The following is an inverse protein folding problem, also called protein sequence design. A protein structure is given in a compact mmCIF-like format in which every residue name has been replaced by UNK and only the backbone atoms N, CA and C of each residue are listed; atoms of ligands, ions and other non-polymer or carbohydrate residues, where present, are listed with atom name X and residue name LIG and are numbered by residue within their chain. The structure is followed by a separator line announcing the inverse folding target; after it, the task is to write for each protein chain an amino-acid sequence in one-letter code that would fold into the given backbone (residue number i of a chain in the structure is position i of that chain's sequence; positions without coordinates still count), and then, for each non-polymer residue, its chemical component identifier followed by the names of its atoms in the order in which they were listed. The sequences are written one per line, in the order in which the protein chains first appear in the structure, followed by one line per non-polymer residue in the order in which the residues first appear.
data_IF_908323913681
#
_entry.id   IF_908323913681
#
_cell.length_a   1.000
_cell.length_b   1.000
_cell.length_c   1.000
_cell.angle_alpha   90.00
_cell.angle_beta   90.00
_cell.angle_gamma   90.00
#
_symmetry.space_group_name_H-M   'P 1'
#
loop_
_entity.id
_entity.type
_entity.pdbx_description
1 polymer ?
#
# COMPACT_ATOMS: atom_id res chain seq x y z
N UNK A 1 -27.65 20.92 15.28
CA UNK A 1 -26.65 21.56 15.59
C UNK A 1 -26.49 22.23 14.31
N UNK A 2 -26.52 23.65 13.99
CA UNK A 2 -25.89 24.07 12.38
C UNK A 2 -24.65 24.53 12.09
N UNK A 3 -24.04 24.38 11.00
CA UNK A 3 -22.92 24.58 10.40
C UNK A 3 -23.31 25.64 9.23
N UNK A 4 -23.13 26.14 9.32
CA UNK A 4 -22.78 27.77 7.78
C UNK A 4 -22.17 26.81 6.64
N UNK A 5 -22.66 27.14 5.27
CA UNK A 5 -21.69 27.14 4.42
C UNK A 5 -21.50 28.75 4.37
N UNK A 6 -20.52 29.51 4.46
CA UNK A 6 -20.21 30.95 3.71
C UNK A 6 -19.87 30.83 2.53
N UNK A 7 -20.99 31.14 1.55
CA UNK A 7 -20.71 31.18 0.10
C UNK A 7 -20.46 32.74 0.07
N UNK A 8 -19.09 33.39 -0.10
CA UNK A 8 -18.81 34.65 -0.52
C UNK A 8 -18.61 34.60 -1.87
N UNK A 9 -19.61 35.15 -2.76
CA UNK A 9 -20.06 35.17 -4.58
C UNK A 9 -19.13 36.93 -4.41
N UNK A 10 -17.67 36.75 -4.86
CA UNK A 10 -17.57 37.60 -5.18
C UNK A 10 -17.88 38.19 -6.17
N UNK A 11 -18.60 39.50 -6.21
CA UNK A 11 -19.16 39.51 -7.72
C UNK A 11 -18.16 41.14 -8.14
N UNK A 12 -17.43 41.05 -9.24
CA UNK A 12 -16.79 42.16 -10.13
C UNK A 12 -17.24 42.60 -11.00
N UNK A 13 -18.27 44.16 -10.23
CA UNK A 13 -18.46 44.95 -11.54
C UNK A 13 -17.88 45.43 -12.47
N UNK A 14 -17.61 44.52 -13.40
CA UNK A 14 -17.15 44.75 -14.58
C UNK A 14 -16.88 46.27 -14.92
N UNK A 15 -16.44 47.28 -14.66
CA UNK A 15 -16.75 48.51 -15.44
C UNK A 15 -15.39 48.81 -15.96
N UNK A 16 -15.43 49.02 -16.90
CA UNK A 16 -14.73 49.91 -18.35
C UNK A 16 -12.64 49.64 -17.86
N UNK A 17 -12.39 48.92 -17.91
CA UNK A 17 -10.57 48.63 -18.32
C UNK A 17 -10.46 48.25 -19.75
N UNK A 18 -9.60 49.09 -19.86
CA UNK A 18 -9.03 49.27 -21.71
C UNK A 18 -8.15 48.26 -21.97
N UNK A 19 -8.08 47.80 -23.29
CA UNK A 19 -7.90 46.73 -23.84
C UNK A 19 -6.17 46.19 -23.27
N UNK A 20 -5.37 47.15 -23.48
CA UNK A 20 -4.17 46.43 -22.68
C UNK A 20 -3.93 46.58 -21.69
N UNK A 21 -5.01 46.59 -20.65
CA UNK A 21 -4.57 46.14 -18.97
C UNK A 21 -5.85 44.80 -18.70
N UNK A 22 -6.67 44.58 -19.60
CA UNK A 22 -7.60 43.26 -19.54
C UNK A 22 -6.32 42.16 -19.99
N UNK A 23 -5.41 42.31 -20.87
CA UNK A 23 -4.57 41.03 -21.35
C UNK A 23 -3.66 41.25 -20.33
N UNK A 24 -2.65 42.00 -19.35
CA UNK A 24 -1.98 42.19 -18.04
C UNK A 24 -2.76 41.41 -16.67
N UNK A 25 -3.83 41.09 -16.46
CA UNK A 25 -4.77 40.60 -15.80
C UNK A 25 -5.00 39.28 -15.33
N UNK A 26 -5.30 38.72 -17.03
CA UNK A 26 -5.66 37.30 -17.29
C UNK A 26 -3.99 36.70 -17.21
N UNK A 27 -2.92 37.25 -17.84
CA UNK A 27 -1.53 36.65 -17.57
C UNK A 27 -1.10 36.23 -16.23
N UNK A 28 -1.37 37.49 -15.34
CA UNK A 28 -1.26 37.34 -13.60
C UNK A 28 -2.26 36.18 -13.07
N UNK A 29 -3.85 35.96 -13.47
CA UNK A 29 -4.28 34.97 -13.21
C UNK A 29 -4.05 33.84 -13.68
N UNK A 30 -3.58 33.83 -14.81
CA UNK A 30 -2.90 32.16 -15.15
C UNK A 30 -1.72 31.78 -14.65
N UNK A 31 -0.83 32.67 -13.79
CA UNK A 31 0.16 32.53 -13.42
C UNK A 31 0.10 32.32 -12.01
N UNK A 32 -0.64 32.31 -11.50
CA UNK A 32 -0.83 31.99 -10.07
C UNK A 32 -2.12 30.89 -9.59
N UNK A 33 -2.13 30.42 -11.17
CA UNK A 33 -2.78 28.59 -10.96
C UNK A 33 -2.38 27.44 -10.90
N UNK A 34 -0.64 27.77 -10.97
CA UNK A 34 -0.23 26.79 -11.07
C UNK A 34 0.87 25.88 -10.17
N UNK A 35 0.48 26.76 -8.89
CA UNK A 35 1.04 25.96 -7.63
C UNK A 35 0.89 25.03 -6.85
N UNK A 36 -0.22 24.12 -7.79
CA UNK A 36 -1.18 22.72 -7.18
C UNK A 36 0.36 22.08 -6.59
N UNK A 37 1.44 22.98 -5.58
CA UNK A 37 2.77 21.70 -5.25
C UNK A 37 2.42 20.79 -4.59
N UNK A 38 1.73 19.62 -5.48
CA UNK A 38 2.07 18.38 -4.80
C UNK A 38 3.13 17.98 -4.24
N UNK A 39 3.55 18.18 -2.54
CA UNK A 39 4.76 17.61 -2.45
C UNK A 39 5.12 16.05 -2.94
N UNK A 40 5.96 15.76 -4.16
CA UNK A 40 5.58 14.38 -4.31
C UNK A 40 6.60 13.66 -3.28
N UNK A 41 5.77 12.64 -2.58
CA UNK A 41 6.52 12.05 -1.52
C UNK A 41 7.23 10.91 -1.85
N UNK A 42 8.67 11.79 -1.51
CA UNK A 42 10.11 11.13 -2.12
C UNK A 42 10.13 9.67 -1.47
N UNK A 43 9.84 9.76 -0.08
CA UNK A 43 10.05 8.15 0.97
C UNK A 43 8.89 7.73 0.92
N UNK A 44 8.48 6.89 1.62
CA UNK A 44 7.68 5.87 1.87
C UNK A 44 6.53 6.53 3.39
N UNK A 45 5.78 7.07 3.20
CA UNK A 45 5.06 6.49 4.48
C UNK A 45 3.95 5.51 4.84
N UNK A 46 4.41 4.71 5.86
CA UNK A 46 3.76 3.52 6.07
C UNK A 46 2.46 3.74 7.10
N UNK A 47 2.01 5.14 6.86
CA UNK A 47 0.64 5.34 7.28
C UNK A 47 -0.26 5.47 6.24
N UNK A 48 0.25 5.91 4.75
CA UNK A 48 -0.50 6.28 3.78
C UNK A 48 -0.42 7.37 3.73
N UNK A 49 -0.75 8.33 2.28
CA UNK A 49 -0.85 9.78 2.09
C UNK A 49 -2.59 9.67 1.42
N UNK A 50 -3.64 10.60 2.50
CA UNK A 50 -4.59 10.73 1.96
C UNK A 50 -4.63 11.55 0.86
N UNK A 51 -5.60 11.17 -0.47
CA UNK A 51 -5.88 11.41 -1.53
C UNK A 51 -6.33 13.19 -1.73
N UNK A 52 -5.80 13.96 -2.24
CA UNK A 52 -5.81 15.47 -1.78
C UNK A 52 -5.01 16.32 -0.51
N UNK A 53 -3.74 15.74 -0.34
CA UNK A 53 -3.36 15.97 0.98
C UNK A 53 -3.47 16.26 2.19
N UNK A 54 -2.76 16.07 3.19
CA UNK A 54 -2.94 15.67 5.06
C UNK A 54 -2.03 15.36 5.54
N UNK A 55 -1.98 14.89 6.51
CA UNK A 55 -0.73 14.14 7.52
C UNK A 55 -1.77 13.23 8.10
N UNK A 56 -0.45 11.93 8.19
CA UNK A 56 -0.87 11.07 8.73
C UNK A 56 0.60 10.24 9.44
N UNK A 57 0.36 9.56 10.35
CA UNK A 57 1.23 9.26 11.25
C UNK A 57 0.44 8.51 12.13
N UNK A 58 1.65 7.64 12.55
CA UNK A 58 1.63 6.64 13.67
C UNK A 58 0.99 6.98 14.76
N UNK A 59 -0.08 6.23 15.44
CA UNK A 59 -0.59 6.32 16.83
C UNK A 59 0.00 5.84 17.89
N UNK A 60 0.61 4.57 17.69
CA UNK A 60 0.60 3.69 19.07
C UNK A 60 2.43 2.95 18.77
N UNK A 61 3.74 3.77 18.30
CA UNK A 61 4.68 3.44 17.80
C UNK A 61 5.38 2.70 18.90
N UNK A 62 5.06 2.36 20.43
CA UNK A 62 5.49 1.12 21.64
C UNK A 62 4.48 -0.05 21.06
N UNK A 63 3.37 -0.24 20.41
CA UNK A 63 2.80 -1.28 20.13
C UNK A 63 3.59 -2.54 19.31
N UNK A 64 3.09 -3.80 20.20
CA UNK A 64 4.21 -4.89 19.84
C UNK A 64 3.37 -5.92 18.56
N UNK A 65 3.66 -6.57 18.00
CA UNK A 65 2.74 -7.62 16.83
C UNK A 65 3.79 -8.74 16.52
N UNK A 66 3.03 -9.48 16.33
CA UNK A 66 4.08 -10.83 16.03
C UNK A 66 3.83 -11.67 14.71
N UNK A 67 4.47 -11.27 14.08
CA UNK A 67 4.48 -11.50 12.19
C UNK A 67 3.95 -13.34 11.90
N UNK A 68 3.86 -13.68 11.47
CA UNK A 68 3.65 -15.13 11.23
C UNK A 68 4.50 -16.32 11.02
N UNK A 69 5.70 -15.50 10.92
CA UNK A 69 6.71 -16.51 11.46
C UNK A 69 7.64 -16.07 12.80
N UNK A 70 6.54 -15.64 13.69
CA UNK A 70 6.88 -16.04 15.37
C UNK A 70 8.04 -14.56 15.70
N UNK A 71 8.45 -13.91 14.48
CA UNK A 71 9.19 -12.38 15.15
C UNK A 71 8.36 -11.55 15.46
N UNK A 72 8.46 -11.03 16.41
CA UNK A 72 7.85 -9.70 16.94
C UNK A 72 8.96 -8.28 17.01
N UNK A 73 7.86 -7.32 16.73
CA UNK A 73 8.39 -6.25 15.81
C UNK A 73 7.54 -5.36 16.96
N UNK A 74 8.19 -3.63 16.83
CA UNK A 74 7.45 -2.68 17.27
C UNK A 74 6.71 -2.35 16.31
N UNK A 75 5.61 -1.16 15.72
CA UNK A 75 5.00 -0.71 15.33
C UNK A 75 6.23 0.69 14.75
N UNK A 76 6.65 1.38 16.06
CA UNK A 76 8.06 2.39 15.40
C UNK A 76 8.81 1.57 14.77
N UNK A 77 8.99 0.34 15.05
CA UNK A 77 10.37 0.12 14.26
C UNK A 77 10.31 -0.25 12.68
N UNK A 78 8.69 -0.35 12.31
CA UNK A 78 8.41 -0.60 11.32
C UNK A 78 8.49 0.59 10.34
N UNK A 79 7.96 1.52 10.92
CA UNK A 79 7.77 3.12 10.42
C UNK A 79 9.59 3.92 10.46
N UNK A 80 10.22 3.08 10.95
CA UNK A 80 12.09 3.72 11.47
C UNK A 80 12.28 3.21 10.44
N UNK A 81 12.02 1.40 9.76
CA UNK A 81 12.58 0.63 8.73
C UNK A 81 12.26 1.36 7.53
N UNK A 82 11.10 1.93 7.15
CA UNK A 82 11.06 2.44 6.11
C UNK A 82 11.48 3.79 5.24
N UNK A 83 11.82 4.71 6.61
CA UNK A 83 12.38 5.57 6.32
C UNK A 83 13.07 6.40 4.87
N UNK A 84 14.02 5.21 4.57
CA UNK A 84 14.93 5.16 3.83
C UNK A 84 14.95 5.00 2.32
N UNK A 85 13.04 4.33 2.64
CA UNK A 85 12.62 3.57 0.99
C UNK A 85 12.38 4.44 0.36
N UNK A 86 12.50 4.58 -1.15
CA UNK A 86 11.79 5.45 -1.82
C UNK A 86 10.65 5.15 -2.82
N UNK A 87 9.73 6.38 -2.74
CA UNK A 87 8.70 5.61 -3.62
C UNK A 87 8.37 6.83 -5.16
N UNK A 88 9.45 7.47 -5.31
CA UNK A 88 9.22 8.52 -6.28
C UNK A 88 9.41 7.53 -7.69
N UNK A 89 9.65 8.49 -9.04
CA UNK A 89 10.19 7.97 -10.07
C UNK A 89 11.60 6.92 -10.43
N UNK A 90 12.24 7.91 -9.33
CA UNK A 90 13.81 7.00 -8.89
C UNK A 90 14.06 6.05 -8.28
N UNK A 91 13.13 5.48 -7.39
CA UNK A 91 12.95 4.19 -7.10
C UNK A 91 13.42 2.88 -7.42
N UNK A 92 14.25 1.94 -6.84
CA UNK A 92 14.66 0.93 -7.15
C UNK A 92 13.17 0.27 -7.28
N UNK A 93 13.30 -0.46 -8.07
CA UNK A 93 12.12 -2.14 -8.27
C UNK A 93 11.24 -2.30 -7.68
N UNK A 94 12.19 -2.86 -6.14
CA UNK A 94 12.09 -3.39 -4.77
C UNK A 94 11.43 -2.13 -4.11
N UNK A 95 11.67 -1.29 -3.82
CA UNK A 95 11.30 -0.12 -3.02
C UNK A 95 9.60 0.13 -2.64
N UNK A 96 9.35 0.42 -4.03
CA UNK A 96 7.90 0.87 -3.84
C UNK A 96 7.27 -0.45 -3.15
N UNK A 97 7.44 -1.43 -3.64
CA UNK A 97 6.89 -2.59 -3.28
C UNK A 97 6.77 -3.04 -1.20
N UNK A 98 8.16 -2.94 -0.83
CA UNK A 98 8.79 -2.73 0.04
C UNK A 98 7.67 -1.96 0.88
N UNK A 99 7.47 -0.38 0.72
CA UNK A 99 6.73 0.30 1.31
C UNK A 99 5.15 -0.18 1.16
N UNK A 100 4.70 -0.69 -0.15
CA UNK A 100 3.39 -1.52 -0.09
C UNK A 100 3.17 -2.30 1.07
N UNK A 101 3.94 -3.00 0.93
CA UNK A 101 3.99 -4.26 2.16
C UNK A 101 4.08 -3.80 3.60
N UNK A 102 4.96 -2.80 3.78
CA UNK A 102 4.91 -1.87 5.24
C UNK A 102 3.37 -1.49 5.82
N UNK A 103 3.11 -0.72 4.29
CA UNK A 103 1.73 -0.19 4.80
C UNK A 103 0.56 -1.28 5.12
N UNK A 104 0.85 -2.10 4.22
CA UNK A 104 -0.49 -3.21 4.70
C UNK A 104 -0.24 -4.13 6.15
N UNK A 105 1.43 -4.17 6.16
CA UNK A 105 1.40 -4.93 8.19
C UNK A 105 0.82 -3.96 8.80
N UNK A 106 1.44 -2.25 8.90
CA UNK A 106 1.47 -0.94 9.57
C UNK A 106 -0.95 -1.02 9.71
N UNK A 107 -1.48 -1.40 8.82
CA UNK A 107 -2.76 -1.59 8.50
C UNK A 107 -3.49 -2.41 9.82
N UNK A 108 -2.87 -3.50 9.48
CA UNK A 108 -3.54 -4.66 10.06
C UNK A 108 -2.86 -4.51 11.19
N UNK A 109 -1.79 -4.19 12.12
CA UNK A 109 -1.56 -4.52 13.08
C UNK A 109 -1.10 -3.19 14.34
N UNK A 110 -1.07 -2.27 13.41
CA UNK A 110 -0.96 -0.69 14.04
C UNK A 110 -2.12 0.02 14.06
N UNK A 111 -2.03 1.21 14.53
CA UNK A 111 -2.91 2.72 14.68
C UNK A 111 -2.32 3.79 13.59
N UNK A 112 -3.34 4.38 12.90
CA UNK A 112 -2.47 5.56 12.09
C UNK A 112 -3.76 6.84 12.68
N UNK A 113 -3.03 7.85 13.43
CA UNK A 113 -4.14 9.25 13.17
C UNK A 113 -3.92 9.71 11.86
N UNK A 114 -4.45 11.29 11.82
CA UNK A 114 -4.77 12.09 11.34
C UNK A 114 -6.05 11.86 10.15
N UNK A 115 -6.27 12.32 8.63
CA UNK A 115 -6.82 12.27 7.85
C UNK A 115 -7.38 10.81 7.86
N UNK A 116 -8.59 10.97 7.75
CA UNK A 116 -9.85 9.55 7.81
C UNK A 116 -8.88 8.72 5.85
N UNK A 117 -9.16 7.32 5.67
CA UNK A 117 -8.59 6.37 4.62
C UNK A 117 -9.62 5.67 4.49
N UNK A 118 -10.07 5.33 3.68
CA UNK A 118 -10.56 3.87 3.67
C UNK A 118 -9.24 2.63 3.77
N UNK A 119 -9.83 1.55 4.33
CA UNK A 119 -9.03 0.52 4.53
C UNK A 119 -8.14 0.07 3.55
N UNK A 120 -7.24 -0.09 3.62
CA UNK A 120 -6.00 -0.64 2.71
C UNK A 120 -6.15 -1.86 2.00
N UNK A 121 -7.20 -2.50 2.84
CA UNK A 121 -7.86 -3.71 2.07
C UNK A 121 -8.91 -3.12 0.54
N UNK A 122 -9.36 -2.25 0.65
CA UNK A 122 -9.85 -1.67 -0.72
C UNK A 122 -8.88 -1.30 -1.80
N UNK A 123 -7.72 -0.95 -0.96
CA UNK A 123 -6.95 -0.38 -2.86
C UNK A 123 -5.40 -1.52 -2.76
N UNK A 124 -5.75 -2.26 -1.69
CA UNK A 124 -4.57 -3.52 -2.12
C UNK A 124 -5.04 -4.57 -2.85
N UNK A 125 -4.92 -4.23 -4.49
CA UNK A 125 -4.89 -5.72 -5.52
C UNK A 125 -3.54 -6.47 -5.04
N UNK A 126 -3.97 -7.71 -4.85
CA UNK A 126 -2.70 -8.24 -4.66
C UNK A 126 -2.01 -8.34 -6.29
N UNK A 127 -0.43 -7.97 -6.29
CA UNK A 127 0.03 -7.29 -7.29
C UNK A 127 0.19 -8.71 -8.08
N UNK A 128 -0.18 -9.86 -7.58
CA UNK A 128 0.12 -10.54 -8.56
C UNK A 128 -1.15 -11.88 -8.12
N UNK A 129 -2.12 -11.38 -8.62
CA UNK A 129 -3.08 -12.50 -8.37
C UNK A 129 -2.89 -13.85 -8.95
N UNK A 130 -2.27 -13.80 -10.16
CA UNK A 130 -2.35 -14.86 -10.82
C UNK A 130 -1.18 -15.96 -10.34
N UNK A 131 -0.48 -15.65 -8.91
CA UNK A 131 0.69 -16.30 -8.41
C UNK A 131 -0.17 -16.75 -7.17
N UNK A 132 -1.31 -16.91 -6.69
CA UNK A 132 -2.27 -17.35 -5.44
C UNK A 132 -1.42 -18.97 -5.04
N UNK A 133 -1.12 -19.21 -4.13
CA UNK A 133 -0.13 -20.25 -3.72
C UNK A 133 -1.63 -21.68 -3.81
N UNK A 134 -2.62 -21.03 -3.21
CA UNK A 134 -4.08 -21.99 -3.47
C UNK A 134 -4.93 -21.00 -3.58
N UNK A 135 -5.65 -22.17 -4.38
CA UNK A 135 -6.81 -21.58 -5.27
C UNK A 135 -7.21 -22.52 -6.36
N UNK A 136 -8.50 -23.42 -5.92
CA UNK A 136 -8.70 -24.36 -7.35
C UNK A 136 -9.92 -23.49 -7.47
N UNK A 137 -10.78 -23.44 -9.32
CA UNK A 137 -11.61 -22.24 -9.28
C UNK A 137 -12.96 -22.48 -8.80
N UNK A 138 -12.86 -23.75 -8.00
CA UNK A 138 -14.45 -24.08 -7.46
C UNK A 138 -14.75 -23.86 -5.68
N UNK A 139 -13.32 -23.49 -4.79
CA UNK A 139 -13.51 -23.51 -4.01
C UNK A 139 -12.70 -22.06 -3.54
N UNK A 140 -13.84 -21.70 -2.48
CA UNK A 140 -13.62 -20.40 -1.66
C UNK A 140 -12.43 -20.52 -0.75
N UNK A 141 -11.72 -21.26 -0.74
CA UNK A 141 -10.65 -21.63 -0.29
C UNK A 141 -9.21 -21.26 -0.36
N UNK A 142 -9.21 -19.34 -0.88
CA UNK A 142 -8.02 -19.26 -1.32
C UNK A 142 -6.44 -18.84 -0.71
N UNK A 143 -6.79 -19.95 0.55
CA UNK A 143 -5.45 -19.44 1.25
C UNK A 143 -5.15 -20.76 1.56
N UNK A 144 -3.66 -20.70 2.14
CA UNK A 144 -3.49 -21.81 2.78
C UNK A 144 -4.02 -22.20 4.15
N UNK A 145 -4.11 -23.28 5.01
CA UNK A 145 -5.09 -23.67 5.63
C UNK A 145 -3.89 -23.54 6.90
N UNK A 146 -4.50 -23.12 7.78
CA UNK A 146 -3.82 -22.77 8.64
C UNK A 146 -2.97 -23.85 9.87
N UNK A 147 -3.35 -24.96 9.71
CA UNK A 147 -2.75 -26.27 10.09
C UNK A 147 -1.36 -26.58 9.24
N UNK A 148 -1.01 -26.15 8.46
CA UNK A 148 -0.06 -26.63 6.90
C UNK A 148 0.64 -25.25 7.33
N UNK A 149 0.87 -24.11 7.90
CA UNK A 149 1.28 -23.17 7.74
C UNK A 149 2.64 -23.62 7.96
N UNK A 150 3.49 -24.19 8.91
CA UNK A 150 4.70 -24.82 9.21
C UNK A 150 5.22 -25.33 8.53
N UNK A 151 4.47 -26.43 7.45
CA UNK A 151 4.83 -27.71 6.53
C UNK A 151 6.24 -26.19 5.62
N UNK A 152 6.99 -27.14 5.42
CA UNK A 152 7.98 -26.62 4.57
C UNK A 152 7.93 -27.38 3.04
N UNK A 153 7.50 -26.44 2.26
CA UNK A 153 7.63 -26.69 0.98
C UNK A 153 9.07 -26.83 0.13
N UNK A 154 9.26 -27.50 -1.29
CA UNK A 154 10.74 -27.06 -1.45
C UNK A 154 10.11 -26.73 -2.69
N UNK A 155 10.96 -25.55 -3.17
CA UNK A 155 10.26 -24.33 -4.29
C UNK A 155 11.26 -24.68 -5.40
N UNK A 156 12.15 -25.43 -5.36
CA UNK A 156 12.88 -26.09 -6.43
C UNK A 156 14.28 -24.56 -6.25
N UNK A 157 13.90 -24.38 -6.67
CA UNK A 157 15.33 -22.84 -7.39
C UNK A 157 15.14 -22.07 -6.27
N UNK A 158 14.16 -21.89 -5.65
CA UNK A 158 14.25 -20.51 -4.30
C UNK A 158 14.45 -21.52 -2.62
N UNK A 159 14.79 -23.04 -2.67
CA UNK A 159 15.07 -23.28 -1.48
C UNK A 159 13.84 -23.96 -0.68
N UNK A 160 13.68 -23.88 0.18
CA UNK A 160 12.24 -24.78 1.21
C UNK A 160 11.96 -23.49 2.15
N UNK A 161 11.03 -23.56 1.68
CA UNK A 161 9.94 -22.14 2.45
C UNK A 161 8.56 -22.90 3.33
N UNK A 162 8.31 -22.28 4.55
CA UNK A 162 7.24 -22.81 5.18
C UNK A 162 5.83 -22.26 4.50
N UNK A 163 4.98 -22.77 4.10
CA UNK A 163 3.59 -22.44 3.57
C UNK A 163 2.86 -21.38 3.52
N UNK A 164 2.87 -20.73 5.23
CA UNK A 164 2.55 -19.47 4.94
C UNK A 164 3.65 -18.36 4.75
N UNK A 165 5.06 -18.81 4.95
CA UNK A 165 5.54 -17.67 4.02
C UNK A 165 5.88 -17.91 2.84
N UNK A 166 5.69 -18.72 2.27
CA UNK A 166 5.58 -18.81 0.84
C UNK A 166 4.22 -18.34 0.04
N UNK A 167 3.26 -18.56 0.59
CA UNK A 167 2.23 -17.86 0.23
C UNK A 167 1.83 -16.29 0.76
N UNK A 168 2.45 -15.58 1.47
CA UNK A 168 2.33 -14.58 1.97
C UNK A 168 4.01 -13.64 0.39
N UNK A 169 4.53 -14.53 0.47
CA UNK A 169 6.07 -13.89 -0.36
C UNK A 169 5.36 -13.75 -2.17
N UNK A 170 4.55 -14.79 -2.47
CA UNK A 170 3.58 -14.89 -3.81
C UNK A 170 2.95 -13.41 -3.47
N UNK A 171 2.13 -13.40 -2.35
CA UNK A 171 0.72 -12.52 -2.42
C UNK A 171 1.85 -11.01 -2.23
N UNK A 172 3.02 -11.22 -1.92
CA UNK A 172 3.72 -9.65 -2.03
C UNK A 172 4.61 -9.67 -3.30
N UNK A 173 4.76 -10.39 -4.44
CA UNK A 173 4.88 -10.36 -5.29
C UNK A 173 6.69 -10.73 -5.26
N UNK A 174 7.01 -10.98 -3.98
CA UNK A 174 9.03 -11.15 -3.55
C UNK A 174 9.55 -12.03 -4.81
N UNK A 175 8.73 -13.31 -5.49
CA UNK A 175 8.42 -14.07 -6.23
C UNK A 175 8.15 -12.99 -8.13
N UNK A 176 9.35 -13.24 -8.89
CA UNK A 176 8.66 -12.55 -9.97
C UNK A 176 7.35 -13.28 -11.31
N UNK A 177 6.34 -12.68 -11.39
CA UNK A 177 5.26 -13.69 -11.82
C UNK A 177 5.47 -14.73 -12.58
N UNK A 178 6.78 -15.20 -13.58
CA UNK A 178 7.23 -16.05 -14.42
C UNK A 178 7.83 -17.28 -13.94
N UNK A 179 7.64 -16.98 -12.15
CA UNK A 179 8.07 -18.01 -11.28
C UNK A 179 6.97 -18.91 -10.29
N UNK A 180 5.78 -18.33 -10.85
CA UNK A 180 4.32 -18.80 -10.13
C UNK A 180 4.74 -20.16 -10.80
N UNK A 181 4.07 -20.47 -11.69
CA UNK A 181 3.87 -21.65 -12.35
C UNK A 181 4.57 -22.55 -11.65
N UNK A 182 6.11 -22.61 -11.41
CA UNK A 182 6.64 -23.49 -11.06
C UNK A 182 6.21 -23.92 -9.40
N UNK A 183 6.16 -22.74 -8.93
CA UNK A 183 6.39 -22.22 -7.61
C UNK A 183 4.84 -22.96 -6.93
N UNK A 184 3.52 -22.60 -7.55
CA UNK A 184 2.38 -23.69 -7.16
C UNK A 184 2.76 -24.51 -7.74
N UNK A 185 3.46 -25.30 -9.15
CA UNK A 185 3.10 -26.74 -9.28
C UNK A 185 3.79 -27.22 -8.50
N UNK A 186 5.22 -27.35 -7.28
CA UNK A 186 5.74 -27.76 -6.70
C UNK A 186 4.87 -28.08 -4.70
N UNK A 187 4.43 -26.76 -4.74
CA UNK A 187 4.30 -26.68 -3.66
C UNK A 187 2.47 -26.32 -2.77
N UNK A 188 1.81 -26.23 -4.12
CA UNK A 188 0.40 -25.92 -4.22
C UNK A 188 0.17 -27.35 -3.49
N UNK A 189 0.11 -28.58 -3.76
CA UNK A 189 0.01 -29.60 -3.50
C UNK A 189 -0.25 -30.41 -1.74
N UNK A 190 1.55 -29.76 -1.53
CA UNK A 190 1.93 -29.85 -0.09
C UNK A 190 1.24 -28.51 0.72
N UNK A 191 1.29 -27.78 0.51
CA UNK A 191 0.95 -26.35 1.06
C UNK A 191 -1.13 -26.51 1.28
N UNK A 192 -1.57 -26.51 0.38
CA UNK A 192 -3.16 -26.37 0.25
C UNK A 192 -3.72 -27.67 0.16
N UNK A 193 -3.43 -28.80 0.45
CA UNK A 193 -4.12 -30.03 1.05
C UNK A 193 -4.65 -29.59 2.16
N UNK A 194 -5.76 -30.32 2.71
CA UNK A 194 -6.43 -30.60 3.99
C UNK A 194 -5.70 -32.17 3.72
N UNK A 195 -4.39 -32.20 4.01
CA UNK A 195 -4.21 -33.56 4.69
C UNK A 195 -5.17 -34.08 5.20
N UNK A 196 -5.53 -35.05 5.11
CA UNK A 196 -6.81 -35.88 5.73
C UNK A 196 -6.19 -36.35 7.24
N UNK A 197 -6.47 -35.72 8.38
CA UNK A 197 -6.10 -36.36 9.60
C UNK A 197 -7.23 -38.08 9.63
#
# INVERSE_FOLDING_TARGET
MFSTNISTTLSFNATVLGSKQRILLLVALLLLSTFSGSSAQRFCNVCRNPPGGGFRDLANPGKRFTLPNGRTFTCGFMKQSMRDVRVDNTAAPGERHMCATAQYIVDRYCNCYGTPMAPIASEFIDPNPACRLCGLPRLDNRRVPRVNYNKLTDTGRYGRLNCRGLEMALAQGVFPASACSQLRQRSANHCCNFSRL
#
